data_IF_189755330743
#
_entry.id   IF_189755330743
#
_cell.length_a   1.000
_cell.length_b   1.000
_cell.length_c   1.000
_cell.angle_alpha   90.00
_cell.angle_beta   90.00
_cell.angle_gamma   90.00
#
_symmetry.space_group_name_H-M   'P 1'
#
loop_
_entity.id
_entity.type
_entity.pdbx_description
1 polymer ?
#
# COMPACT_ATOMS: atom_id res chain seq x y z
N UNK A 1 3.11 32.08 -16.04
CA UNK A 1 3.09 31.66 -16.20
C UNK A 1 2.99 30.53 -15.24
N UNK A 2 2.92 30.45 -15.68
CA UNK A 2 3.01 30.04 -15.04
C UNK A 2 3.30 28.49 -15.23
N UNK A 3 3.81 28.54 -15.16
CA UNK A 3 4.13 27.36 -15.84
C UNK A 3 3.84 26.06 -14.97
N UNK A 4 3.17 26.44 -14.31
CA UNK A 4 2.38 25.29 -13.55
C UNK A 4 1.42 24.94 -14.34
N UNK A 5 1.45 25.08 -16.04
CA UNK A 5 1.14 24.51 -16.99
C UNK A 5 0.86 22.64 -17.40
N UNK A 6 0.31 22.10 -17.10
CA UNK A 6 0.41 20.84 -16.92
C UNK A 6 1.26 19.94 -15.86
N UNK A 7 1.66 20.61 -14.77
CA UNK A 7 1.76 20.30 -13.64
C UNK A 7 0.99 19.76 -12.45
N UNK A 8 0.98 18.35 -12.15
CA UNK A 8 -0.30 18.05 -11.05
C UNK A 8 0.30 18.91 -9.83
N UNK A 9 -0.77 19.00 -9.17
CA UNK A 9 -0.89 19.21 -7.70
C UNK A 9 -0.57 18.63 -6.96
N UNK A 10 0.25 18.61 -5.63
CA UNK A 10 1.01 17.61 -4.80
C UNK A 10 -0.60 16.69 -4.02
N UNK A 11 -1.37 17.41 -4.20
CA UNK A 11 -2.51 16.78 -3.40
C UNK A 11 -3.10 16.04 -4.74
N UNK A 12 -2.85 16.08 -5.89
CA UNK A 12 -3.45 15.14 -7.34
C UNK A 12 -2.38 13.94 -7.82
N UNK A 13 -1.48 13.79 -6.89
CA UNK A 13 -0.39 13.03 -7.62
C UNK A 13 -0.64 11.66 -6.64
N UNK A 14 -0.37 10.39 -7.68
CA UNK A 14 -0.41 9.11 -7.02
C UNK A 14 0.29 9.13 -5.82
N UNK A 15 0.17 8.12 -4.79
CA UNK A 15 1.40 8.09 -3.08
C UNK A 15 1.07 6.73 -3.27
N UNK A 16 2.20 6.24 -3.18
CA UNK A 16 2.38 4.50 -2.50
C UNK A 16 3.11 4.78 -1.19
N UNK A 17 2.36 4.15 -0.28
CA UNK A 17 2.71 3.33 1.14
C UNK A 17 3.57 2.33 0.78
N UNK A 18 4.15 2.00 1.34
CA UNK A 18 5.06 0.73 1.90
C UNK A 18 5.08 0.31 2.99
N UNK A 19 4.41 -0.58 3.75
CA UNK A 19 4.16 -1.24 5.04
C UNK A 19 4.96 -2.16 5.43
N UNK A 20 6.06 -2.18 6.40
CA UNK A 20 6.79 -3.72 5.99
C UNK A 20 5.99 -4.42 7.66
N UNK A 21 5.26 -5.33 7.72
CA UNK A 21 4.61 -5.57 8.95
C UNK A 21 5.85 -6.71 9.26
N UNK A 22 6.31 -7.20 10.78
CA UNK A 22 6.95 -7.98 11.11
C UNK A 22 6.23 -8.21 12.62
N UNK A 23 6.56 -9.72 12.56
CA UNK A 23 5.88 -10.71 13.58
C UNK A 23 6.66 -11.63 14.25
N UNK A 24 6.34 -12.38 14.45
CA UNK A 24 6.67 -13.91 15.41
C UNK A 24 6.10 -15.21 14.82
N UNK A 25 6.75 -15.91 14.58
CA UNK A 25 5.72 -17.46 14.38
C UNK A 25 4.98 -17.56 13.39
N UNK A 26 5.55 -16.67 12.09
CA UNK A 26 4.49 -16.78 11.26
C UNK A 26 3.41 -15.55 10.85
N UNK A 27 3.12 -15.07 12.13
CA UNK A 27 1.87 -13.97 12.14
C UNK A 27 1.65 -13.11 11.66
N UNK A 28 2.91 -12.20 10.76
CA UNK A 28 2.50 -11.10 9.30
C UNK A 28 2.00 -12.13 8.08
N UNK A 29 2.68 -13.01 8.04
CA UNK A 29 1.93 -14.28 6.75
C UNK A 29 0.28 -14.69 7.53
N UNK A 30 -0.08 -14.89 8.51
CA UNK A 30 -1.03 -15.21 8.61
C UNK A 30 -2.15 -14.09 8.71
N UNK A 31 -1.22 -12.78 9.30
CA UNK A 31 -2.05 -11.79 8.62
C UNK A 31 -2.52 -11.59 7.57
N UNK A 32 -1.97 -11.46 6.53
CA UNK A 32 -2.16 -10.85 5.00
C UNK A 32 -3.26 -11.86 4.48
N UNK A 33 -3.10 -13.37 5.07
CA UNK A 33 -3.64 -14.69 4.25
C UNK A 33 -4.95 -14.48 4.56
N UNK A 34 -5.05 -13.43 6.54
CA UNK A 34 -6.55 -13.63 6.69
C UNK A 34 -6.96 -11.62 6.21
N UNK A 35 -6.56 -11.11 5.66
CA UNK A 35 -6.84 -10.14 5.44
C UNK A 35 -7.56 -10.47 4.13
N UNK A 36 -7.12 -10.92 2.91
CA UNK A 36 -7.30 -11.89 1.96
C UNK A 36 -8.34 -12.45 2.25
N UNK A 37 -8.25 -13.29 2.56
CA UNK A 37 -9.48 -15.07 2.81
C UNK A 37 -10.89 -13.90 3.53
N UNK A 38 -10.83 -12.74 4.26
CA UNK A 38 -12.16 -12.38 4.81
C UNK A 38 -12.55 -11.50 3.66
N UNK A 39 -12.16 -11.15 2.78
CA UNK A 39 -12.69 -9.80 1.83
C UNK A 39 -11.98 -8.67 1.65
N UNK A 40 -11.40 -8.35 3.04
CA UNK A 40 -10.90 -6.93 3.38
C UNK A 40 -10.30 -6.35 2.39
N UNK A 41 -9.18 -7.34 1.51
CA UNK A 41 -8.75 -6.97 0.60
C UNK A 41 -9.28 -6.26 -0.64
N UNK A 42 -10.23 -6.97 -0.97
CA UNK A 42 -10.98 -6.63 -2.36
C UNK A 42 -12.04 -5.93 -2.02
N UNK A 43 -12.21 -5.43 -0.63
CA UNK A 43 -12.83 -4.55 -0.58
C UNK A 43 -12.05 -3.43 -0.24
N UNK A 44 -11.23 -3.37 -0.07
CA UNK A 44 -9.86 -2.13 -0.11
C UNK A 44 -9.47 -1.70 -1.26
N UNK A 45 -9.47 -2.50 -2.46
CA UNK A 45 -8.95 -2.58 -3.93
C UNK A 45 -10.64 -2.33 -4.68
N UNK A 46 -11.44 -2.51 -4.03
CA UNK A 46 -12.89 -1.85 -5.02
C UNK A 46 -13.05 -0.08 -4.01
N UNK A 47 -12.56 0.40 -3.33
CA UNK A 47 -12.78 1.88 -2.60
C UNK A 47 -12.08 2.76 -4.05
N UNK A 48 -12.45 3.88 -4.22
CA UNK A 48 -12.19 4.58 -4.96
C UNK A 48 -10.73 5.22 -4.72
N UNK A 49 -10.02 5.22 -6.20
CA UNK A 49 -8.68 5.67 -5.86
C UNK A 49 -7.50 4.57 -5.74
N UNK A 50 -8.29 3.95 -5.22
CA UNK A 50 -6.88 2.92 -4.47
C UNK A 50 -6.03 1.97 -5.91
N UNK A 51 -5.26 2.21 -5.91
CA UNK A 51 -4.41 1.74 -7.27
C UNK A 51 -3.91 0.55 -7.34
N UNK A 52 -3.53 0.21 -6.12
CA UNK A 52 -2.91 -0.90 -5.62
C UNK A 52 -2.66 -1.85 -4.34
N UNK A 53 -3.12 -2.88 -3.60
CA UNK A 53 -3.17 -3.41 -2.54
C UNK A 53 -2.26 -4.50 -2.33
N UNK A 54 -1.45 -4.88 -2.38
CA UNK A 54 -0.71 -6.31 -2.40
C UNK A 54 0.01 -6.64 -1.62
N UNK A 55 0.06 -7.61 -0.83
CA UNK A 55 1.18 -8.00 0.17
C UNK A 55 2.33 -9.06 -1.04
N UNK A 56 3.64 -8.93 0.15
CA UNK A 56 4.61 -9.65 -0.72
C UNK A 56 5.56 -9.92 0.45
N UNK A 57 6.11 -11.36 0.44
CA UNK A 57 6.78 -11.96 1.88
C UNK A 57 8.29 -11.74 1.15
N UNK A 58 9.01 -11.24 2.21
CA UNK A 58 10.53 -10.71 2.05
C UNK A 58 11.34 -12.07 1.47
N UNK A 59 12.31 -12.59 1.22
CA UNK A 59 13.12 -13.55 0.74
C UNK A 59 13.85 -13.85 2.03
N UNK A 60 14.46 -12.78 2.32
CA UNK A 60 15.27 -13.11 3.50
C UNK A 60 14.98 -13.26 5.13
N UNK A 61 13.64 -12.74 4.83
CA UNK A 61 12.93 -12.87 6.64
C UNK A 61 11.75 -13.13 6.41
N UNK A 62 10.94 -14.25 6.49
CA UNK A 62 9.53 -14.92 6.40
C UNK A 62 9.04 -14.15 7.23
N UNK A 63 9.65 -14.04 8.33
CA UNK A 63 8.66 -13.01 9.53
C UNK A 63 8.23 -11.62 8.97
N UNK A 64 8.51 -11.19 7.73
CA UNK A 64 8.33 -10.05 7.07
C UNK A 64 7.92 -9.91 6.37
N UNK A 65 6.68 -9.57 6.14
CA UNK A 65 5.56 -9.27 5.14
C UNK A 65 5.56 -7.51 4.54
N UNK A 66 5.76 -7.31 2.68
CA UNK A 66 5.59 -5.94 2.70
C UNK A 66 4.06 -5.74 2.53
N UNK A 67 3.75 -4.92 2.91
CA UNK A 67 2.01 -3.92 2.00
C UNK A 67 2.62 -2.46 1.09
N UNK A 68 1.81 -3.11 -0.14
CA UNK A 68 2.53 -1.76 -1.39
C UNK A 68 1.42 -1.52 -1.54
N UNK A 69 0.87 -0.55 -1.01
CA UNK A 69 -0.25 0.14 -0.98
C UNK A 69 -0.61 1.39 -1.47
N UNK A 70 -1.36 1.82 -2.41
CA UNK A 70 -0.58 2.74 -3.45
C UNK A 70 -2.23 3.45 -4.20
N UNK A 71 -2.54 4.70 -3.87
CA UNK A 71 -3.32 5.48 -3.91
C UNK A 71 -3.01 6.52 -4.77
N UNK A 72 -4.26 7.01 -5.66
CA UNK A 72 -4.33 7.99 -6.59
C UNK A 72 -3.87 9.47 -6.14
N UNK A 73 -4.37 9.55 -4.76
CA UNK A 73 -4.21 10.85 -3.96
C UNK A 73 -4.17 10.74 -2.72
N UNK A 74 -3.88 12.11 -2.11
CA UNK A 74 -4.35 11.84 -0.19
C UNK A 74 -5.64 11.91 0.06
N UNK A 75 -6.70 12.82 -0.91
CA UNK A 75 -8.03 12.41 -0.66
C UNK A 75 -8.80 11.24 -0.29
N UNK A 76 -7.83 10.06 -1.53
CA UNK A 76 -8.16 8.66 -1.72
C UNK A 76 -7.64 7.89 0.13
N UNK A 77 -6.83 8.63 0.20
CA UNK A 77 -6.11 7.68 1.33
C UNK A 77 -6.61 8.63 2.87
N UNK A 78 -7.55 9.57 2.62
CA UNK A 78 -8.44 10.44 3.88
C UNK A 78 -9.22 9.20 3.86
N UNK A 79 -10.21 9.22 2.92
CA UNK A 79 -11.39 8.52 2.89
C UNK A 79 -11.73 7.24 3.48
N UNK A 80 -9.95 6.31 2.77
CA UNK A 80 -9.79 4.99 3.15
C UNK A 80 -9.32 5.09 4.53
N UNK A 81 -8.89 5.55 5.15
CA UNK A 81 -8.77 6.48 6.75
C UNK A 81 -10.08 6.36 7.57
N UNK A 82 -11.40 6.76 7.14
CA UNK A 82 -12.49 7.36 7.64
C UNK A 82 -13.15 5.72 7.31
N UNK A 83 -13.02 5.02 6.98
CA UNK A 83 -13.72 3.71 6.78
C UNK A 83 -13.88 2.86 8.12
N UNK A 84 -14.84 2.41 8.47
CA UNK A 84 -15.13 1.44 9.37
C UNK A 84 -14.07 0.39 9.51
N UNK A 85 -13.95 -0.28 7.89
CA UNK A 85 -12.69 -1.36 8.02
C UNK A 85 -11.39 -0.80 9.17
N UNK A 86 -11.10 0.12 9.04
CA UNK A 86 -9.66 0.45 9.77
C UNK A 86 -9.89 -0.34 10.97
N UNK A 87 -11.03 -0.27 11.56
CA UNK A 87 -10.72 -1.11 12.94
C UNK A 87 -10.97 -1.98 12.86
N UNK A 88 -11.24 -3.08 11.84
CA UNK A 88 -11.18 -4.28 11.81
C UNK A 88 -9.59 -4.80 11.18
N UNK A 89 -8.87 -3.97 10.67
CA UNK A 89 -7.60 -3.68 9.87
C UNK A 89 -6.66 -3.51 11.19
N UNK A 90 -7.13 -2.69 12.57
CA UNK A 90 -6.55 -2.77 13.54
C UNK A 90 -6.54 -3.66 14.40
N UNK A 91 -7.59 -4.21 14.57
CA UNK A 91 -7.95 -4.98 15.75
C UNK A 91 -6.81 -6.72 15.27
N UNK A 92 -6.77 -6.68 13.65
CA UNK A 92 -6.20 -7.97 13.49
C UNK A 92 -4.66 -7.58 13.72
N UNK A 93 -3.87 -6.42 12.95
CA UNK A 93 -2.75 -6.31 13.69
C UNK A 93 -2.46 -6.45 15.45
N UNK A 94 -3.08 -6.19 16.19
CA UNK A 94 -3.32 -6.55 17.49
C UNK A 94 -3.25 -8.02 17.59
N UNK A 95 -4.11 -8.72 16.97
CA UNK A 95 -4.39 -10.27 17.30
C UNK A 95 -3.25 -10.90 16.45
N UNK A 96 -2.63 -10.45 15.68
CA UNK A 96 -0.92 -11.13 15.06
C UNK A 96 0.01 -10.22 16.01
N UNK A 97 -0.05 -9.42 16.70
CA UNK A 97 0.59 -8.80 17.47
C UNK A 97 2.19 -8.25 16.56
N UNK A 98 1.55 -7.93 15.53
CA UNK A 98 2.64 -7.00 14.46
C UNK A 98 2.87 -5.43 15.18
N UNK A 99 4.08 -5.22 14.45
CA UNK A 99 4.87 -4.84 14.76
C UNK A 99 5.30 -4.05 12.83
N UNK A 100 4.91 -2.42 12.74
CA UNK A 100 5.12 -2.44 11.13
C UNK A 100 6.08 -0.70 11.12
N UNK A 101 6.59 -0.30 9.64
CA UNK A 101 7.74 0.67 9.99
C UNK A 101 6.42 1.25 8.38
N UNK A 102 6.52 2.34 8.14
CA UNK A 102 5.96 2.54 7.07
C UNK A 102 6.18 3.98 6.17
N UNK A 103 6.49 3.46 5.00
CA UNK A 103 7.10 4.55 3.95
C UNK A 103 6.83 5.28 3.48
N UNK A 104 6.06 6.19 2.44
CA UNK A 104 5.15 6.77 1.57
C UNK A 104 6.73 7.18 0.78
N UNK A 105 5.94 7.16 -0.82
CA UNK A 105 6.87 8.14 -1.89
C UNK A 105 5.48 8.16 -3.15
N UNK A 106 6.01 9.48 -3.20
CA UNK A 106 5.22 9.47 -5.04
C UNK A 106 5.68 8.76 -5.87
N UNK A 107 4.58 8.41 -6.77
CA UNK A 107 4.91 7.30 -8.13
C UNK A 107 5.65 8.70 -9.43
N UNK A 108 6.20 8.07 -9.76
CA UNK A 108 7.39 8.31 -11.42
C UNK A 108 7.04 7.60 -11.95
N UNK A 109 6.60 8.04 -13.02
CA UNK A 109 6.95 6.74 -14.44
C UNK A 109 8.10 7.21 -15.07
N UNK A 110 8.25 5.93 -15.47
CA UNK A 110 9.75 5.38 -15.66
C UNK A 110 10.00 7.11 -17.18
N UNK A 111 11.00 7.37 -17.19
CA UNK A 111 11.44 8.17 -18.44
C UNK A 111 11.62 7.24 -20.14
N UNK A 112 10.78 7.69 -20.89
CA UNK A 112 11.18 6.70 -22.16
C UNK A 112 12.83 6.43 -22.10
N UNK A 113 13.67 7.04 -21.94
CA UNK A 113 14.89 6.67 -22.33
C UNK A 113 16.00 5.84 -21.41
N UNK A 114 14.88 5.10 -20.21
CA UNK A 114 15.22 3.98 -19.87
C UNK A 114 14.52 2.65 -20.48
N UNK A 115 13.84 2.87 -20.92
CA UNK A 115 13.16 1.84 -21.82
C UNK A 115 14.36 0.84 -22.37
N UNK A 116 15.02 0.70 -22.61
CA UNK A 116 16.05 -0.12 -23.48
C UNK A 116 16.79 -1.29 -22.32
N UNK A 117 16.63 -0.21 -20.80
CA UNK A 117 16.75 -1.03 -19.83
C UNK A 117 15.75 -2.36 -19.59
N UNK A 118 14.59 -2.21 -19.66
CA UNK A 118 13.52 -2.71 -19.41
C UNK A 118 13.57 -3.98 -20.13
N UNK A 119 13.26 -4.90 -20.11
CA UNK A 119 12.85 -6.58 -20.29
C UNK A 119 11.66 -6.48 -20.83
N UNK A 120 10.69 -6.44 -22.37
CA UNK A 120 9.46 -6.91 -22.05
C UNK A 120 9.21 -8.13 -22.61
#
# INVERSE_FOLDING_TARGET
MTGCCGNKQEKDMPITVNIRYTGANGNALKFAEEMIASGTVNAIRAEEGNLRYEYFQSLDDPETILLIDSWANQEAIDKHHATPMMATIAALREKYDLHMTVERYTNVDTPETENRFIRK
#
